data_IF_866041319729
#
_entry.id   IF_866041319729
#
_cell.length_a   1.000
_cell.length_b   1.000
_cell.length_c   1.000
_cell.angle_alpha   90.00
_cell.angle_beta   90.00
_cell.angle_gamma   90.00
#
_symmetry.space_group_name_H-M   'P 1'
#
loop_
_entity.id
_entity.type
_entity.pdbx_description
1 polymer ?
#
# COMPACT_ATOMS: atom_id res chain seq x y z
N UNK A 1 47.49 -34.84 -49.11
CA UNK A 1 45.92 -35.26 -49.98
C UNK A 1 44.82 -36.45 -48.84
N UNK A 2 43.83 -36.16 -48.58
CA UNK A 2 43.42 -36.98 -47.76
C UNK A 2 42.13 -36.24 -46.97
N UNK A 3 41.07 -36.00 -47.00
CA UNK A 3 39.95 -35.93 -46.26
C UNK A 3 38.55 -36.51 -46.92
N UNK A 4 37.46 -36.56 -46.01
CA UNK A 4 37.25 -36.21 -44.50
C UNK A 4 37.08 -37.66 -43.64
N UNK A 5 36.05 -38.44 -43.45
CA UNK A 5 34.89 -37.89 -42.85
C UNK A 5 34.50 -37.74 -41.40
N UNK A 6 32.97 -37.44 -41.25
CA UNK A 6 32.74 -37.29 -39.50
C UNK A 6 32.69 -38.43 -38.70
N UNK A 7 32.81 -38.24 -37.42
CA UNK A 7 32.14 -38.63 -36.21
C UNK A 7 31.16 -37.91 -35.36
N UNK A 8 29.99 -37.37 -35.77
CA UNK A 8 29.91 -36.46 -34.74
C UNK A 8 28.28 -37.11 -33.57
N UNK A 9 29.69 -36.76 -32.53
CA UNK A 9 29.27 -37.45 -31.51
C UNK A 9 28.59 -36.06 -30.64
N UNK A 10 27.06 -36.01 -30.76
CA UNK A 10 26.49 -35.33 -29.86
C UNK A 10 26.05 -35.95 -28.57
N UNK A 11 26.39 -34.78 -27.71
CA UNK A 11 26.00 -35.06 -26.35
C UNK A 11 24.75 -34.22 -26.08
N UNK A 12 23.37 -35.07 -24.85
CA UNK A 12 22.47 -34.38 -24.49
C UNK A 12 21.11 -34.99 -26.50
N UNK A 13 21.11 -36.37 -26.07
CA UNK A 13 19.59 -36.79 -26.72
C UNK A 13 18.64 -36.62 -25.86
N UNK A 14 18.36 -36.00 -24.67
CA UNK A 14 17.70 -36.11 -23.48
C UNK A 14 17.18 -34.90 -23.52
N UNK A 15 16.77 -34.25 -24.02
CA UNK A 15 15.84 -33.26 -23.68
C UNK A 15 13.99 -33.18 -24.18
N UNK A 16 13.11 -34.01 -23.63
CA UNK A 16 12.21 -34.03 -23.86
C UNK A 16 11.31 -32.68 -23.99
N UNK A 17 10.73 -32.23 -25.02
CA UNK A 17 10.15 -30.43 -25.47
C UNK A 17 8.87 -30.27 -24.68
N UNK A 18 9.04 -30.96 -23.27
CA UNK A 18 7.65 -30.95 -22.40
C UNK A 18 8.27 -30.84 -20.87
N UNK A 19 8.58 -30.29 -20.36
CA UNK A 19 8.36 -29.47 -18.81
C UNK A 19 9.36 -27.80 -19.03
N UNK A 20 8.68 -26.88 -19.16
CA UNK A 20 9.01 -25.32 -20.10
C UNK A 20 10.12 -25.14 -18.48
N UNK A 21 11.55 -24.92 -18.66
CA UNK A 21 11.86 -23.81 -17.83
C UNK A 21 10.84 -22.77 -17.28
N UNK A 22 10.72 -21.88 -16.34
CA UNK A 22 10.17 -20.63 -16.14
C UNK A 22 10.77 -20.30 -14.20
N UNK A 23 11.84 -19.71 -14.21
CA UNK A 23 12.82 -20.04 -13.11
C UNK A 23 11.75 -19.08 -11.80
N UNK A 24 11.94 -19.49 -10.52
CA UNK A 24 11.72 -18.91 -9.44
C UNK A 24 12.14 -17.71 -9.22
N UNK A 25 11.81 -17.02 -10.09
CA UNK A 25 12.61 -15.59 -10.44
C UNK A 25 11.99 -14.24 -10.31
N UNK A 26 12.90 -14.35 -8.82
CA UNK A 26 13.29 -13.19 -8.40
C UNK A 26 13.94 -11.96 -8.13
N UNK A 27 12.94 -10.87 -9.31
CA UNK A 27 13.11 -9.32 -9.17
C UNK A 27 13.51 -9.00 -11.14
N UNK A 28 12.66 -7.88 -11.64
CA UNK A 28 13.34 -6.77 -13.06
C UNK A 28 12.82 -7.48 -14.32
N UNK A 29 11.55 -6.42 -14.46
CA UNK A 29 11.49 -6.26 -16.11
C UNK A 29 10.63 -7.10 -16.71
N UNK A 30 9.93 -6.97 -17.32
CA UNK A 30 8.63 -6.51 -17.02
C UNK A 30 7.45 -6.60 -17.97
N UNK A 31 5.89 -6.37 -17.62
CA UNK A 31 4.88 -5.86 -18.89
C UNK A 31 3.68 -5.18 -18.37
N UNK A 32 3.80 -3.78 -19.08
CA UNK A 32 2.86 -3.09 -18.62
C UNK A 32 1.43 -2.72 -18.14
N UNK A 33 1.00 -4.05 -17.97
CA UNK A 33 -0.27 -4.50 -17.74
C UNK A 33 -0.83 -4.98 -16.53
N UNK A 34 -0.15 -6.24 -16.67
CA UNK A 34 0.25 -7.11 -15.62
C UNK A 34 0.03 -6.45 -14.24
N UNK A 35 1.40 -5.52 -14.56
CA UNK A 35 2.11 -4.77 -13.17
C UNK A 35 0.93 -4.00 -12.81
N UNK A 36 0.00 -3.41 -13.42
CA UNK A 36 -0.98 -2.13 -13.20
C UNK A 36 -2.09 -2.97 -11.91
N UNK A 37 -2.41 -4.11 -12.73
CA UNK A 37 -3.60 -4.92 -11.66
C UNK A 37 -2.88 -5.51 -10.62
N UNK A 38 -1.48 -5.95 -10.40
CA UNK A 38 -0.84 -6.17 -9.69
C UNK A 38 -0.44 -5.40 -8.36
N UNK A 39 -0.81 -3.94 -8.98
CA UNK A 39 -0.20 -2.68 -7.89
C UNK A 39 -1.46 -2.13 -7.33
N UNK A 40 -2.88 -2.37 -8.06
CA UNK A 40 -4.09 -2.04 -7.60
C UNK A 40 -4.24 -3.36 -6.41
N UNK A 41 -3.81 -4.11 -6.42
CA UNK A 41 -3.99 -4.96 -4.60
C UNK A 41 -2.81 -4.40 -3.77
N UNK A 42 -1.93 -3.79 -4.39
CA UNK A 42 -1.38 -2.90 -2.76
C UNK A 42 -1.48 -1.26 -2.24
N UNK A 43 -2.42 -1.22 -0.96
CA UNK A 43 -2.96 -0.52 -0.62
C UNK A 43 -2.19 0.49 -0.78
N UNK A 44 -2.95 2.10 -0.70
CA UNK A 44 -1.72 3.32 -0.75
C UNK A 44 -1.37 3.46 0.92
N UNK A 45 -0.09 4.58 1.01
CA UNK A 45 0.10 4.78 2.43
C UNK A 45 -1.02 5.91 3.26
N UNK A 46 -1.62 6.09 4.08
CA UNK A 46 -2.50 7.16 4.50
C UNK A 46 -2.00 7.66 6.05
N UNK A 47 -1.81 8.81 6.70
CA UNK A 47 -1.59 9.13 7.70
C UNK A 47 -2.46 9.88 8.44
N UNK A 48 -3.27 10.66 7.63
CA UNK A 48 -4.58 11.66 7.43
C UNK A 48 -3.82 12.80 7.91
N UNK A 49 -2.54 13.48 7.60
CA UNK A 49 -2.00 14.27 8.41
C UNK A 49 -2.42 15.82 7.05
N UNK A 50 -2.69 16.77 7.51
CA UNK A 50 -3.13 18.37 6.85
C UNK A 50 -2.28 19.27 7.17
N UNK A 51 -1.29 19.59 6.46
CA UNK A 51 -1.86 19.01 4.83
C UNK A 51 -1.15 18.17 4.11
N UNK A 52 -1.89 17.14 3.05
CA UNK A 52 -1.73 15.90 3.08
C UNK A 52 0.33 16.19 2.15
N UNK A 53 0.77 14.46 2.66
CA UNK A 53 1.98 13.98 2.39
C UNK A 53 1.91 14.16 0.32
N UNK A 54 2.65 14.25 0.03
CA UNK A 54 2.47 14.14 -1.39
C UNK A 54 2.81 12.58 -2.00
N UNK A 55 2.52 11.58 -1.19
CA UNK A 55 2.94 9.95 -1.37
C UNK A 55 1.41 9.91 -1.05
N UNK A 56 1.06 10.05 -0.03
CA UNK A 56 -0.15 9.80 0.58
C UNK A 56 -1.45 9.92 0.20
N UNK A 57 -2.39 9.25 0.10
CA UNK A 57 -4.00 9.54 -0.48
C UNK A 57 -4.97 10.49 1.01
N UNK A 58 -5.99 10.66 0.41
CA UNK A 58 -7.36 11.25 1.46
C UNK A 58 -7.76 10.23 1.83
N UNK A 59 -8.59 9.98 2.99
CA UNK A 59 -9.62 8.82 3.49
C UNK A 59 -10.41 8.12 2.73
N UNK A 60 -11.15 9.12 1.92
CA UNK A 60 -12.29 8.43 1.09
C UNK A 60 -11.52 7.87 0.01
N UNK A 61 -10.68 7.98 -0.52
CA UNK A 61 -9.50 7.26 -1.66
C UNK A 61 -8.77 6.10 -0.88
N UNK A 62 -8.55 5.85 0.53
CA UNK A 62 -7.95 5.11 1.19
C UNK A 62 -8.81 3.65 1.51
N UNK A 63 -10.14 4.29 2.42
CA UNK A 63 -11.58 3.61 2.19
C UNK A 63 -12.10 2.84 1.06
N UNK A 64 -12.07 3.48 0.22
CA UNK A 64 -12.23 2.69 -0.97
C UNK A 64 -11.61 1.60 -1.68
N UNK A 65 -10.21 1.59 -1.50
CA UNK A 65 -9.39 1.01 -1.90
C UNK A 65 -9.52 -0.12 -0.64
N UNK A 66 -9.25 -0.01 0.38
CA UNK A 66 -9.98 -1.36 1.84
C UNK A 66 -11.12 -2.12 1.40
N UNK A 67 -12.29 -1.24 1.31
CA UNK A 67 -13.42 -1.50 0.72
C UNK A 67 -13.36 -3.08 -0.53
N UNK A 68 -12.27 -3.19 -1.40
CA UNK A 68 -12.33 -3.66 -2.30
C UNK A 68 -11.20 -4.94 -1.72
N UNK A 69 -10.21 -4.38 -0.67
CA UNK A 69 -9.27 -5.54 0.07
C UNK A 69 -10.49 -6.88 0.86
N UNK A 70 -11.60 -5.70 1.48
CA UNK A 70 -12.51 -6.57 2.52
C UNK A 70 -13.67 -7.34 1.69
N UNK A 71 -13.68 -6.98 0.19
CA UNK A 71 -14.90 -7.92 -0.51
C UNK A 71 -13.65 -9.29 -1.78
N UNK A 72 -12.65 -9.03 -1.53
CA UNK A 72 -11.66 -10.10 -1.59
C UNK A 72 -11.68 -11.19 -1.25
N UNK A 73 -12.09 -12.55 -1.44
CA UNK A 73 -12.50 -13.69 -1.19
C UNK A 73 -11.20 -14.69 -1.33
N UNK A 74 -10.31 -14.32 -1.99
CA UNK A 74 -8.83 -14.90 -2.05
C UNK A 74 -7.72 -14.60 -0.61
N UNK A 75 -8.10 -13.43 -0.32
CA UNK A 75 -7.70 -13.07 1.43
C UNK A 75 -8.26 -13.45 2.45
N UNK A 76 -7.61 -14.21 3.51
CA UNK A 76 -7.80 -14.48 4.57
C UNK A 76 -8.06 -13.15 5.67
N UNK A 77 -8.71 -13.36 6.56
CA UNK A 77 -8.94 -12.45 7.55
C UNK A 77 -7.80 -11.55 8.10
N UNK A 78 -6.98 -12.02 8.44
CA UNK A 78 -5.61 -12.11 9.11
C UNK A 78 -4.53 -11.63 7.41
N UNK A 79 -4.76 -11.64 6.32
CA UNK A 79 -4.31 -10.97 5.49
C UNK A 79 -4.64 -9.55 5.42
N UNK A 80 -6.31 -9.72 5.38
CA UNK A 80 -7.01 -8.09 5.46
C UNK A 80 -6.70 -7.18 6.72
N UNK A 81 -6.38 -7.71 7.53
CA UNK A 81 -6.18 -6.85 8.73
C UNK A 81 -4.46 -6.26 8.74
N UNK A 82 -4.04 -7.33 8.35
CA UNK A 82 -2.45 -6.78 7.93
C UNK A 82 -2.23 -5.62 6.84
N UNK A 83 -2.65 -5.73 5.78
CA UNK A 83 -2.71 -5.07 4.68
C UNK A 83 -2.87 -3.39 5.08
N UNK A 84 -4.58 -3.59 5.93
CA UNK A 84 -4.91 -2.31 6.51
C UNK A 84 -4.04 -1.94 7.24
N UNK A 85 -3.40 -2.90 8.28
CA UNK A 85 -2.28 -1.93 9.34
C UNK A 85 -1.34 -1.64 8.54
N UNK A 86 -0.44 -2.02 7.90
CA UNK A 86 0.76 -1.87 7.16
C UNK A 86 0.65 -0.57 6.19
N UNK A 87 -0.59 -0.16 5.52
CA UNK A 87 -0.81 1.16 5.28
C UNK A 87 -1.18 2.20 6.13
N UNK A 88 -1.20 2.09 6.84
CA UNK A 88 -1.28 3.29 7.76
C UNK A 88 -0.10 3.62 8.49
N UNK A 89 0.15 5.02 8.31
CA UNK A 89 1.10 5.79 8.82
C UNK A 89 0.42 6.72 10.55
N UNK A 90 1.95 6.90 10.97
CA UNK A 90 1.46 7.84 12.27
C UNK A 90 0.39 9.35 11.56
N UNK A 91 -0.16 9.80 12.25
CA UNK A 91 -0.77 9.36 13.58
C UNK A 91 -2.13 8.48 12.71
N UNK A 92 -2.68 8.15 11.87
CA UNK A 92 -3.63 6.98 11.48
C UNK A 92 -3.39 5.47 12.24
N UNK A 93 -1.94 5.47 12.17
CA UNK A 93 -1.90 4.26 12.82
C UNK A 93 -1.62 4.02 14.76
N UNK A 94 -1.86 5.37 14.89
CA UNK A 94 -1.33 5.50 16.55
C UNK A 94 -3.10 5.40 17.06
N UNK A 95 -4.22 5.54 15.97
CA UNK A 95 -5.15 5.65 16.51
C UNK A 95 -5.84 4.22 16.59
N UNK A 96 -5.08 3.32 15.71
CA UNK A 96 -5.70 1.71 15.42
C UNK A 96 -4.42 1.14 17.03
N UNK A 97 -3.83 1.75 17.51
CA UNK A 97 -2.74 0.99 18.14
C UNK A 97 -3.77 0.29 19.80
N UNK A 98 -4.37 1.03 19.67
CA UNK A 98 -5.18 0.75 20.76
C UNK A 98 -6.23 0.01 21.15
N UNK A 99 -6.31 -1.27 19.36
CA UNK A 99 -6.42 -2.27 19.39
C UNK A 99 -5.74 -3.46 19.49
N UNK A 100 -4.61 -3.29 19.20
CA UNK A 100 -3.92 -4.50 19.28
C UNK A 100 -3.38 -4.91 18.11
N UNK A 101 -2.43 -6.05 17.86
CA UNK A 101 -2.16 -6.70 16.78
C UNK A 101 -2.79 -8.01 16.17
N UNK A 102 -3.81 -8.25 16.86
CA UNK A 102 -4.78 -9.31 16.26
C UNK A 102 -6.28 -8.67 16.17
N UNK A 103 -6.66 -7.94 16.18
CA UNK A 103 -7.86 -7.23 15.87
C UNK A 103 -8.26 -7.39 14.04
N UNK A 104 -9.65 -7.85 14.11
CA UNK A 104 -10.25 -7.87 13.11
C UNK A 104 -10.31 -6.59 11.85
N UNK A 105 -10.28 -6.91 10.91
CA UNK A 105 -10.21 -5.67 10.03
C UNK A 105 -11.31 -4.67 9.89
N UNK A 106 -12.65 -5.03 10.87
CA UNK A 106 -13.34 -4.51 10.72
C UNK A 106 -13.55 -3.59 11.84
N UNK A 107 -13.08 -3.72 13.31
CA UNK A 107 -12.48 -2.98 13.54
C UNK A 107 -11.63 -1.49 13.67
N UNK A 108 -11.06 -2.09 12.96
CA UNK A 108 -9.52 -0.90 12.41
C UNK A 108 -10.06 0.09 11.96
N UNK A 109 -10.97 -0.28 11.07
CA UNK A 109 -11.77 0.61 10.04
C UNK A 109 -13.16 1.26 10.75
N UNK A 110 -14.10 0.84 11.86
CA UNK A 110 -14.88 1.43 12.47
C UNK A 110 -13.94 2.78 13.68
N UNK A 111 -12.69 2.34 13.50
CA UNK A 111 -11.94 3.59 14.44
C UNK A 111 -11.42 4.48 13.94
N UNK A 112 -10.82 4.25 12.22
CA UNK A 112 -10.72 5.18 11.79
C UNK A 112 -11.70 5.83 10.86
N UNK A 113 -13.09 5.52 10.76
CA UNK A 113 -13.90 6.27 10.16
C UNK A 113 -14.51 6.89 11.10
N UNK A 114 -14.61 6.87 12.80
CA UNK A 114 -14.84 7.44 13.40
C UNK A 114 -13.93 8.57 14.26
N UNK A 115 -12.46 8.77 13.11
CA UNK A 115 -11.26 9.92 13.39
C UNK A 115 -11.39 10.52 11.88
N UNK A 116 -11.88 9.87 11.05
CA UNK A 116 -11.18 10.67 9.76
C UNK A 116 -12.42 10.95 8.73
N UNK A 117 -13.56 9.97 8.56
CA UNK A 117 -14.64 9.86 7.84
C UNK A 117 -15.15 11.44 8.84
N UNK A 118 -14.74 12.54 7.68
CA UNK A 118 -15.45 13.97 7.61
C UNK A 118 -16.91 14.41 7.02
N UNK A 119 -17.67 13.84 8.39
CA UNK A 119 -19.01 14.71 8.02
C UNK A 119 -18.80 16.07 7.54
N UNK A 120 -19.32 16.46 6.66
CA UNK A 120 -19.89 17.76 6.16
C UNK A 120 -19.61 19.10 7.11
N UNK A 121 -19.73 18.93 8.17
CA UNK A 121 -19.67 19.97 8.72
C UNK A 121 -18.04 20.65 9.27
N UNK A 122 -18.19 21.77 8.44
CA UNK A 122 -16.84 22.08 8.22
C UNK A 122 -15.76 23.25 8.90
N UNK A 123 -15.45 22.75 10.25
CA UNK A 123 -14.72 23.13 10.89
C UNK A 123 -13.48 23.37 10.54
N UNK A 124 -12.94 24.37 9.71
CA UNK A 124 -11.58 24.27 9.40
C UNK A 124 -10.87 24.58 10.51
N UNK A 125 -9.74 23.60 10.67
CA UNK A 125 -9.25 23.62 11.97
C UNK A 125 -8.16 25.02 12.32
N UNK A 126 -8.85 25.73 13.18
CA UNK A 126 -8.24 27.40 13.24
C UNK A 126 -6.58 27.51 13.49
N UNK A 127 -5.90 27.22 12.49
CA UNK A 127 -4.74 27.69 13.37
C UNK A 127 -4.47 28.63 14.46
N UNK A 128 -4.17 28.57 15.53
CA UNK A 128 -4.25 29.74 16.64
C UNK A 128 -2.99 30.53 16.15
N UNK A 129 -2.91 31.74 15.01
CA UNK A 129 -2.06 32.64 15.44
C UNK A 129 -1.74 33.24 16.54
N UNK A 130 -0.90 32.92 16.85
CA UNK A 130 -0.33 33.94 18.03
C UNK A 130 -0.76 34.88 18.49
N UNK A 131 -2.09 35.52 19.30
CA UNK A 131 -2.32 36.96 19.88
C UNK A 131 -0.83 37.70 19.71
N UNK A 132 -1.97 38.91 18.87
CA UNK A 132 -0.43 39.91 18.47
C UNK A 132 0.16 40.40 20.23
N UNK A 133 1.84 39.67 20.07
CA UNK A 133 2.28 40.44 21.20
C UNK A 133 1.94 41.89 21.09
N UNK A 134 1.25 42.66 22.13
CA UNK A 134 1.26 43.92 22.76
C UNK A 134 2.48 44.44 23.48
N UNK A 135 3.58 44.33 22.65
CA UNK A 135 5.25 44.79 23.39
C UNK A 135 5.01 46.17 23.17
N UNK A 136 4.19 45.97 24.84
CA UNK A 136 3.81 47.45 25.42
C UNK A 136 5.27 48.28 25.57
N UNK A 137 5.42 49.11 24.53
CA UNK A 137 6.16 50.48 24.85
C UNK A 137 5.53 51.72 24.10
N UNK A 138 5.27 52.75 24.86
CA UNK A 138 4.56 54.15 23.91
C UNK A 138 3.39 53.93 23.66
N UNK A 139 2.33 54.34 24.56
CA UNK A 139 1.04 55.39 24.39
C UNK A 139 0.13 54.99 23.47
N UNK A 140 -1.08 55.08 24.54
CA UNK A 140 -2.31 55.08 23.90
C UNK A 140 -2.50 56.46 25.37
#
# INVERSE_FOLDING_TARGET
MGSPVLAALTPDALTPPEVQKLVVEHIVRGGGTATRALSSLKLRAFSGQIPRPNNEVDYDTWRSHVELILKDTTMSDLQKSLRIRESLLPPASDVIKRLGPGAVAASYIQLLDAAYDTVEDGDKTLVRKPPPTCTGYKQC
#
